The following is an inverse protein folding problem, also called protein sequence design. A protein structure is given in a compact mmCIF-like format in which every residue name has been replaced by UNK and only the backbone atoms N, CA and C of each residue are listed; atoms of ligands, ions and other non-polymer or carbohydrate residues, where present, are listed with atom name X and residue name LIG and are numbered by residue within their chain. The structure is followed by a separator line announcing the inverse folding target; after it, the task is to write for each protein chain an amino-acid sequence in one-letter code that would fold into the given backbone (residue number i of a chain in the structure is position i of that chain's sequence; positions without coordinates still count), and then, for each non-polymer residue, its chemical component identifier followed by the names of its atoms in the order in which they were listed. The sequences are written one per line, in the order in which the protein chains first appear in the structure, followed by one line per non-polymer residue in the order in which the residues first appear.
data_IF_511218847902
#
_entry.id   IF_511218847902
#
_cell.length_a   1.000
_cell.length_b   1.000
_cell.length_c   1.000
_cell.angle_alpha   90.00
_cell.angle_beta   90.00
_cell.angle_gamma   90.00
#
_symmetry.space_group_name_H-M   'P 1'
#
loop_
_entity.id
_entity.type
_entity.pdbx_description
1 polymer ?
#
# COMPACT_ATOMS: atom_id res chain seq x y z
N UNK A 1 20.42 44.80 -15.85
CA UNK A 1 20.31 44.43 -14.60
C UNK A 1 19.20 43.20 -14.12
N UNK A 2 18.54 43.19 -15.33
CA UNK A 2 17.36 41.98 -15.18
C UNK A 2 18.45 40.20 -15.29
N UNK A 3 18.71 40.45 -16.61
CA UNK A 3 19.60 39.23 -16.79
C UNK A 3 20.26 38.69 -15.56
N UNK A 4 21.00 39.49 -14.54
CA UNK A 4 21.71 39.20 -13.51
C UNK A 4 20.86 38.11 -12.40
N UNK A 5 19.72 38.81 -11.98
CA UNK A 5 18.50 38.35 -11.22
C UNK A 5 18.19 37.22 -11.65
N UNK A 6 17.68 37.32 -12.75
CA UNK A 6 17.60 35.61 -13.13
C UNK A 6 17.77 34.47 -13.17
N UNK A 7 19.55 35.06 -13.74
CA UNK A 7 20.17 33.57 -13.70
C UNK A 7 20.63 33.45 -11.82
N UNK A 8 20.60 34.20 -11.22
CA UNK A 8 20.29 33.99 -9.18
C UNK A 8 19.41 33.54 -9.48
N UNK A 9 18.33 34.02 -9.50
CA UNK A 9 16.93 32.92 -9.26
C UNK A 9 17.06 31.32 -9.43
N UNK A 10 17.60 31.45 -10.92
CA UNK A 10 17.80 29.97 -11.53
C UNK A 10 18.62 29.19 -10.33
N UNK A 11 19.54 29.39 -10.56
CA UNK A 11 20.69 28.89 -9.38
C UNK A 11 19.86 28.26 -8.31
N UNK A 12 19.59 29.68 -7.70
CA UNK A 12 19.26 29.29 -5.91
C UNK A 12 17.87 27.73 -5.96
N UNK A 13 17.26 28.14 -7.53
CA UNK A 13 16.06 27.23 -7.04
C UNK A 13 16.78 25.74 -7.72
N UNK A 14 17.48 25.60 -8.39
CA UNK A 14 18.26 24.44 -9.04
C UNK A 14 19.20 23.54 -7.32
N UNK A 15 19.96 24.28 -6.46
CA UNK A 15 20.28 23.79 -5.52
C UNK A 15 19.64 23.46 -4.04
N UNK A 16 18.02 24.33 -4.51
CA UNK A 16 17.10 23.81 -3.26
C UNK A 16 16.62 22.21 -3.29
N UNK A 17 16.49 21.88 -4.68
CA UNK A 17 15.76 20.64 -5.43
C UNK A 17 17.04 19.58 -5.22
N UNK A 18 18.20 19.93 -5.15
CA UNK A 18 19.06 19.00 -4.82
C UNK A 18 19.69 18.39 -3.45
N UNK A 19 19.40 18.89 -2.46
CA UNK A 19 19.31 18.31 -1.00
C UNK A 19 18.36 17.12 -0.63
N UNK A 20 18.79 15.76 -0.64
CA UNK A 20 18.13 15.55 0.28
C UNK A 20 17.67 15.53 1.44
N UNK A 21 16.02 16.14 1.74
CA UNK A 21 15.65 16.11 3.22
C UNK A 21 15.77 15.04 4.45
N UNK A 22 16.59 15.15 5.07
CA UNK A 22 16.58 14.26 6.44
C UNK A 22 15.43 14.11 6.98
N UNK A 23 14.27 13.07 6.99
CA UNK A 23 13.44 13.44 7.45
C UNK A 23 13.00 13.40 9.18
N UNK A 24 12.80 14.80 9.53
CA UNK A 24 12.56 14.97 11.07
C UNK A 24 12.13 16.47 11.13
N UNK A 25 10.72 15.80 11.89
CA UNK A 25 10.26 16.85 12.43
C UNK A 25 9.64 18.64 11.69
N UNK A 26 7.99 17.95 11.74
CA UNK A 26 7.31 19.17 12.35
C UNK A 26 6.66 19.97 11.19
N UNK A 27 5.64 19.65 11.33
CA UNK A 27 4.80 21.05 10.31
C UNK A 27 4.74 21.44 8.84
N UNK A 28 3.69 20.89 8.29
CA UNK A 28 3.02 21.49 6.99
C UNK A 28 3.93 20.53 5.84
N UNK A 29 3.72 19.34 5.75
CA UNK A 29 4.25 19.01 4.15
C UNK A 29 3.30 17.98 3.47
N UNK A 30 2.88 18.37 2.68
CA UNK A 30 1.74 17.74 1.25
C UNK A 30 2.80 16.08 0.89
N UNK A 31 2.07 14.83 1.26
CA UNK A 31 2.26 14.11 -0.39
C UNK A 31 3.36 13.14 0.12
N UNK A 32 3.59 12.95 1.19
CA UNK A 32 4.33 11.44 1.66
C UNK A 32 3.98 10.30 0.20
N UNK A 33 4.67 10.64 -1.04
CA UNK A 33 4.20 9.03 -1.69
C UNK A 33 5.28 8.48 -1.53
N UNK A 34 5.22 7.40 0.13
CA UNK A 34 6.11 6.30 0.67
C UNK A 34 5.00 5.64 1.35
N UNK A 35 3.82 5.51 1.67
CA UNK A 35 2.66 4.97 2.68
C UNK A 35 1.80 5.33 1.97
N UNK A 36 0.52 4.24 1.61
CA UNK A 36 -0.05 4.61 0.43
C UNK A 36 -1.04 5.70 0.96
N UNK A 37 -1.34 6.39 -0.30
CA UNK A 37 -2.06 7.75 -0.16
C UNK A 37 -3.16 7.17 0.59
N UNK A 38 -2.89 7.87 1.69
CA UNK A 38 -3.89 8.31 2.75
C UNK A 38 -4.81 9.68 2.70
N UNK A 39 -6.39 9.71 2.23
CA UNK A 39 -6.85 10.92 1.74
C UNK A 39 -7.09 11.12 3.47
N UNK A 40 -6.35 12.48 3.51
CA UNK A 40 -6.68 13.49 4.78
C UNK A 40 -7.35 13.91 5.56
N UNK A 41 -8.73 13.44 4.80
CA UNK A 41 -10.00 13.32 5.53
C UNK A 41 -10.33 12.13 6.34
N UNK A 42 -9.33 10.89 6.16
CA UNK A 42 -9.65 9.83 6.74
C UNK A 42 -9.26 9.43 8.05
N UNK A 43 -9.77 9.33 9.17
CA UNK A 43 -9.32 9.39 10.23
C UNK A 43 -8.35 8.01 10.48
N UNK A 44 -7.14 8.16 11.12
CA UNK A 44 -6.19 7.20 11.11
C UNK A 44 -6.70 5.95 11.70
N UNK A 45 -7.39 5.54 12.13
CA UNK A 45 -7.87 4.63 12.87
C UNK A 45 -9.08 3.57 11.61
N UNK A 46 -9.63 4.61 10.99
CA UNK A 46 -10.43 3.79 9.21
C UNK A 46 -8.72 3.44 8.68
N UNK A 47 -7.99 4.02 8.29
CA UNK A 47 -6.63 3.84 7.48
C UNK A 47 -5.77 2.82 7.62
N UNK A 48 -5.94 2.46 9.49
CA UNK A 48 -5.18 1.44 9.55
C UNK A 48 -6.03 0.25 9.94
N UNK A 49 -7.66 0.36 9.30
CA UNK A 49 -8.31 -0.75 9.35
C UNK A 49 -7.99 -1.89 8.46
N UNK A 50 -7.99 -3.48 8.78
CA UNK A 50 -7.73 -4.69 8.21
C UNK A 50 -8.94 -4.71 6.57
N UNK A 51 -9.79 -4.28 7.50
CA UNK A 51 -10.93 -3.93 5.78
C UNK A 51 -10.76 -2.58 4.78
N UNK A 52 -10.05 -1.91 5.34
CA UNK A 52 -9.70 -0.74 4.80
C UNK A 52 -8.71 -0.87 3.25
N UNK A 53 -8.85 -0.51 2.13
CA UNK A 53 -7.73 -0.97 1.08
C UNK A 53 -6.92 -0.07 1.49
N UNK A 54 -5.76 -1.14 1.80
CA UNK A 54 -4.07 -0.82 1.70
C UNK A 54 -3.59 -0.32 0.09
N UNK A 55 -2.87 1.29 -0.46
CA UNK A 55 -2.69 1.42 -1.46
C UNK A 55 -1.44 0.80 -1.66
N UNK A 56 -0.90 -0.07 -2.21
CA UNK A 56 0.48 -0.61 -2.74
C UNK A 56 1.53 -0.08 -3.86
N UNK A 57 2.36 0.37 -4.30
CA UNK A 57 2.80 0.28 -5.28
C UNK A 57 2.98 -0.46 -6.38
N UNK A 58 2.97 -0.86 -7.69
CA UNK A 58 3.24 -1.90 -8.43
C UNK A 58 3.30 -1.76 -9.75
N UNK A 59 3.79 -2.70 -10.87
CA UNK A 59 4.15 -2.35 -11.69
C UNK A 59 3.56 -3.43 -12.81
N UNK A 60 3.45 -4.26 -12.54
CA UNK A 60 2.83 -5.48 -13.07
C UNK A 60 0.72 -5.08 -13.59
N UNK A 61 0.00 -4.95 -14.26
CA UNK A 61 -1.25 -5.46 -14.06
C UNK A 61 -1.81 -6.79 -14.25
N UNK A 62 -2.68 -7.04 -13.36
CA UNK A 62 -3.16 -8.23 -13.03
C UNK A 62 -3.33 -8.32 -11.53
N UNK A 63 -4.09 -9.67 -10.72
CA UNK A 63 -4.20 -9.77 -9.49
C UNK A 63 -2.67 -11.10 -9.29
N UNK A 64 -2.86 -11.20 -7.98
CA UNK A 64 -1.47 -11.67 -7.37
C UNK A 64 -1.60 -11.91 -5.99
N UNK A 65 -1.18 -13.00 -5.10
CA UNK A 65 -1.24 -13.35 -3.81
C UNK A 65 -0.07 -12.62 -3.46
N UNK A 66 -0.17 -11.93 -2.32
CA UNK A 66 0.79 -11.27 -0.91
C UNK A 66 1.17 -12.62 -0.25
N UNK A 67 0.38 -13.05 0.04
CA UNK A 67 0.70 -13.90 1.29
C UNK A 67 -0.95 -14.57 0.80
N UNK A 68 -0.92 -15.66 1.99
CA UNK A 68 -2.10 -16.81 1.87
C UNK A 68 -3.15 -16.51 2.26
N UNK A 69 -3.44 -15.61 2.98
CA UNK A 69 -4.62 -14.49 2.74
C UNK A 69 -4.81 -13.53 2.15
N UNK A 70 -3.94 -13.00 1.58
CA UNK A 70 -3.81 -11.73 1.34
C UNK A 70 -3.39 -11.36 -0.45
N UNK A 71 -4.47 -11.04 -1.22
CA UNK A 71 -4.63 -10.18 -2.37
C UNK A 71 -4.23 -9.07 -2.98
N UNK A 72 -3.37 -8.87 -3.79
CA UNK A 72 -3.05 -7.59 -4.49
C UNK A 72 -3.88 -7.49 -5.70
N UNK A 73 -4.50 -6.14 -6.11
CA UNK A 73 -5.13 -6.31 -7.41
C UNK A 73 -4.40 -5.16 -7.90
N UNK A 74 -4.12 -5.42 -8.73
CA UNK A 74 -3.01 -3.98 -9.65
C UNK A 74 -3.64 -3.30 -10.55
N UNK A 75 -3.85 -2.33 -10.62
CA UNK A 75 -4.35 -1.80 -11.46
C UNK A 75 -3.70 -0.22 -12.36
N UNK A 76 -3.80 0.42 -13.41
CA UNK A 76 -2.92 1.38 -13.97
C UNK A 76 -2.63 2.93 -12.96
N UNK A 77 -3.05 2.67 -12.17
CA UNK A 77 -3.32 3.87 -11.07
C UNK A 77 -2.47 3.50 -9.77
N UNK A 78 -2.19 2.12 -9.37
CA UNK A 78 -1.18 1.09 -8.46
C UNK A 78 -2.13 0.13 -7.82
N UNK A 79 -1.83 -0.33 -7.29
CA UNK A 79 -2.15 -2.05 -6.50
C UNK A 79 -3.10 -1.47 -5.24
N UNK A 80 -4.03 -2.18 -4.91
CA UNK A 80 -5.13 -2.72 -4.13
C UNK A 80 -4.65 -3.76 -2.99
N UNK A 81 -4.45 -3.96 -1.63
CA UNK A 81 -3.96 -4.69 -1.21
C UNK A 81 -5.62 -5.31 -0.52
N UNK A 82 -5.66 -6.40 -0.62
CA UNK A 82 -7.41 -6.92 0.39
C UNK A 82 -6.89 -8.08 0.84
N UNK A 83 -7.02 -8.41 2.10
CA UNK A 83 -7.32 -9.58 2.76
C UNK A 83 -8.76 -10.37 2.20
N UNK A 84 -8.75 -11.69 2.10
CA UNK A 84 -9.57 -13.20 1.68
C UNK A 84 -10.32 -13.28 3.00
N UNK A 85 -11.28 -11.95 2.92
CA UNK A 85 -12.08 -12.18 4.60
C UNK A 85 -13.13 -12.86 4.54
N UNK A 86 -13.88 -13.74 3.49
CA UNK A 86 -14.94 -14.56 3.39
C UNK A 86 -14.34 -16.05 3.79
N UNK A 87 -15.20 -16.62 5.08
CA UNK A 87 -15.02 -17.72 5.44
C UNK A 87 -14.78 -18.95 4.49
N UNK A 88 -15.50 -19.20 3.84
CA UNK A 88 -16.01 -19.85 2.33
C UNK A 88 -14.65 -19.94 1.54
N UNK A 89 -13.79 -18.75 1.23
CA UNK A 89 -12.64 -19.01 0.83
C UNK A 89 -11.65 -18.03 1.34
N UNK A 90 -10.84 -18.25 2.12
CA UNK A 90 -10.63 -17.96 3.01
C UNK A 90 -8.64 -17.70 2.60
N UNK A 91 -8.64 -18.44 1.61
CA UNK A 91 -7.01 -18.06 0.69
C UNK A 91 -7.05 -18.13 -0.14
N UNK A 92 -6.07 -16.83 -0.50
CA UNK A 92 -5.45 -16.74 -2.09
C UNK A 92 -4.69 -17.60 -2.25
N UNK A 93 -5.43 -17.86 -4.00
CA UNK A 93 -4.80 -18.72 -4.69
C UNK A 93 -4.46 -18.06 -6.29
N UNK A 94 -3.67 -18.28 -6.76
CA UNK A 94 -3.30 -17.44 -8.40
C UNK A 94 -3.87 -16.52 -8.23
N UNK A 95 -3.74 -14.95 -7.34
CA UNK A 95 -4.55 -13.83 -7.58
C UNK A 95 -5.90 -14.05 -6.77
N UNK A 96 -6.70 -14.98 -6.36
CA UNK A 96 -8.00 -14.77 -6.37
C UNK A 96 -8.39 -15.41 -5.16
N UNK A 97 -9.64 -15.19 -4.16
CA UNK A 97 -9.64 -15.58 -3.27
C UNK A 97 -10.64 -17.13 -3.46
N UNK A 98 -10.04 -18.33 -2.75
CA UNK A 98 -10.16 -19.48 -3.10
C UNK A 98 -10.36 -20.35 -1.41
N UNK A 99 -11.54 -21.57 -1.70
CA UNK A 99 -11.47 -22.32 -0.41
C UNK A 99 -10.46 -23.20 -0.30
N UNK A 100 -9.60 -23.53 -1.52
CA UNK A 100 -8.29 -24.29 -1.57
C UNK A 100 -6.88 -23.26 -1.22
N UNK A 101 -6.16 -24.09 -0.25
CA UNK A 101 -4.71 -23.50 -0.21
C UNK A 101 -3.89 -23.22 -0.89
N UNK A 102 -3.05 -22.48 -1.47
CA UNK A 102 -2.29 -22.37 -2.29
C UNK A 102 -1.16 -23.23 -1.82
N UNK A 103 -0.08 -23.75 -2.51
CA UNK A 103 0.98 -24.57 -1.91
C UNK A 103 2.03 -24.07 -0.76
N UNK A 104 2.21 -24.34 0.38
CA UNK A 104 2.33 -24.12 1.11
C UNK A 104 1.86 -23.32 2.31
N UNK A 105 0.64 -22.80 1.78
CA UNK A 105 -0.92 -22.11 2.49
C UNK A 105 -1.31 -23.52 3.33
N UNK A 106 -1.33 -24.19 3.00
CA UNK A 106 -2.07 -25.21 4.07
C UNK A 106 -2.14 -24.58 5.33
N UNK A 107 -3.39 -25.10 5.93
CA UNK A 107 -3.58 -24.80 7.27
C UNK A 107 -3.00 -25.45 8.46
N UNK A 108 -2.05 -25.16 9.20
CA UNK A 108 -1.28 -26.35 10.15
C UNK A 108 -2.37 -27.09 10.32
N UNK A 109 -2.51 -28.46 10.07
CA UNK A 109 -3.48 -29.68 10.29
C UNK A 109 -3.73 -29.90 11.78
N UNK A 110 -4.53 -29.37 12.37
CA UNK A 110 -4.99 -29.30 13.79
C UNK A 110 -5.74 -28.16 14.01
N UNK A 111 -5.93 -26.91 13.51
CA UNK A 111 -6.79 -26.36 13.93
C UNK A 111 -8.42 -26.22 13.25
N UNK A 112 -8.86 -27.48 13.58
CA UNK A 112 -10.28 -27.80 13.51
C UNK A 112 -11.32 -27.20 14.69
N UNK A 113 -11.99 -26.16 14.25
CA UNK A 113 -12.82 -25.12 14.76
C UNK A 113 -13.59 -26.65 15.24
N UNK A 114 -13.50 -26.83 16.77
CA UNK A 114 -14.84 -27.39 17.18
C UNK A 114 -15.95 -26.36 17.18
N UNK A 115 -17.11 -27.19 16.98
CA UNK A 115 -18.02 -26.15 16.70
C UNK A 115 -18.68 -26.07 18.16
N UNK A 116 -18.74 -24.98 18.56
CA UNK A 116 -19.53 -24.51 19.98
C UNK A 116 -21.14 -25.10 19.81
N UNK A 117 -21.10 -25.92 21.13
CA UNK A 117 -22.66 -26.62 21.08
C UNK A 117 -23.57 -25.60 21.64
#
# INVERSE_FOLDING_TARGET
MVSKVIIALCITLAVASAVPQPATGGAGGWGGWNNGAVNPWIPPWIASAPWYPQWAPCTTIGSTCLDCTTKQVCTKVGGIQRACLDPTLPYCNLGECSATPAEGCEPASGASVAPTA
#
